data_IF_197696031856
#
_entry.id   IF_197696031856
#
_cell.length_a   1.000
_cell.length_b   1.000
_cell.length_c   1.000
_cell.angle_alpha   90.00
_cell.angle_beta   90.00
_cell.angle_gamma   90.00
#
_symmetry.space_group_name_H-M   'P 1'
#
loop_
_entity.id
_entity.type
_entity.pdbx_description
1 polymer ?
#
# COMPACT_ATOMS: atom_id res chain seq x y z
N UNK A 1 0.75 28.93 15.89
CA UNK A 1 0.58 29.12 14.31
C UNK A 1 0.24 28.85 12.89
N UNK A 2 -1.26 30.14 12.36
CA UNK A 2 -1.91 29.50 11.59
C UNK A 2 -1.61 28.63 10.16
N UNK A 3 -1.14 27.86 9.80
CA UNK A 3 -0.80 27.51 8.43
C UNK A 3 -1.81 27.01 7.49
N UNK A 4 -1.75 27.53 5.82
CA UNK A 4 -2.73 27.28 4.86
C UNK A 4 -2.30 26.84 4.09
N UNK A 5 -3.46 25.69 3.36
CA UNK A 5 -3.05 24.43 2.51
C UNK A 5 -4.26 25.08 1.48
N UNK A 6 -3.84 24.54 0.40
CA UNK A 6 -5.10 23.89 -0.47
C UNK A 6 -5.47 22.84 -0.51
N UNK A 7 -6.34 22.27 -0.37
CA UNK A 7 -7.15 20.63 0.03
C UNK A 7 -8.02 20.38 -1.71
N UNK A 8 -7.89 19.18 -2.19
CA UNK A 8 -9.02 18.46 -3.10
C UNK A 8 -10.16 18.02 -2.15
N UNK A 9 -10.76 18.11 -2.82
CA UNK A 9 -12.39 17.60 -1.94
C UNK A 9 -13.16 16.43 -2.64
N UNK A 10 -13.02 15.55 -1.58
CA UNK A 10 -13.65 14.41 -1.99
C UNK A 10 -13.51 13.84 -3.26
N UNK A 11 -12.10 13.71 -3.18
CA UNK A 11 -11.29 13.27 -4.92
C UNK A 11 -11.47 13.94 -6.02
N UNK A 12 -12.59 14.36 -6.33
CA UNK A 12 -12.45 15.76 -7.21
C UNK A 12 -11.71 16.90 -7.67
N UNK A 13 -11.81 17.24 -9.05
CA UNK A 13 -10.79 18.22 -9.19
C UNK A 13 -10.97 19.85 -8.68
N UNK A 14 -12.10 19.54 -7.60
CA UNK A 14 -12.42 20.94 -6.79
C UNK A 14 -11.53 21.42 -5.93
N UNK A 15 -11.23 22.03 -5.84
CA UNK A 15 -9.72 22.79 -4.22
C UNK A 15 -10.41 23.95 -3.54
N UNK A 16 -10.34 23.70 -2.28
CA UNK A 16 -10.46 24.16 -1.15
C UNK A 16 -9.48 25.29 -0.48
N UNK A 17 -9.19 26.26 -0.05
CA UNK A 17 -8.04 26.57 0.63
C UNK A 17 -8.47 26.67 2.01
N UNK A 18 -8.10 26.45 3.02
CA UNK A 18 -8.30 26.32 4.53
C UNK A 18 -6.82 26.26 5.62
N UNK A 19 -7.65 27.06 6.38
CA UNK A 19 -6.31 27.57 7.18
C UNK A 19 -6.59 26.22 8.60
N UNK A 20 -5.11 25.86 9.69
CA UNK A 20 -4.82 24.58 10.04
C UNK A 20 -4.11 25.00 11.54
N UNK A 21 -4.32 24.56 12.67
CA UNK A 21 -3.31 25.20 13.98
C UNK A 21 -2.12 24.62 14.12
N UNK A 22 -1.45 23.53 13.21
CA UNK A 22 -0.68 22.14 13.22
C UNK A 22 -0.39 22.39 11.45
N UNK A 23 0.88 21.57 11.53
CA UNK A 23 1.90 21.36 10.04
C UNK A 23 0.95 20.50 9.66
N UNK A 24 0.68 20.04 8.39
CA UNK A 24 -0.01 19.28 7.58
C UNK A 24 1.25 18.82 6.54
N UNK A 25 1.36 17.59 6.14
CA UNK A 25 1.79 17.12 5.06
C UNK A 25 0.83 16.57 3.57
N UNK A 26 1.50 16.52 2.16
CA UNK A 26 0.75 16.13 1.10
C UNK A 26 0.35 14.83 1.41
N UNK A 27 -1.32 14.71 1.20
CA UNK A 27 -1.75 13.52 1.61
C UNK A 27 -2.34 13.17 3.07
N UNK A 28 -2.48 14.43 3.83
CA UNK A 28 -3.05 14.01 4.85
C UNK A 28 -4.28 14.43 4.90
N UNK A 29 -5.69 14.12 5.38
CA UNK A 29 -7.04 13.82 5.62
C UNK A 29 -7.03 14.51 6.77
N UNK A 30 -8.19 15.65 6.13
CA UNK A 30 -8.93 16.90 7.24
C UNK A 30 -10.30 16.52 6.90
N UNK A 31 -10.96 17.14 7.76
CA UNK A 31 -12.41 17.40 7.62
C UNK A 31 -13.06 18.93 6.91
N UNK A 32 -13.16 19.47 6.47
CA UNK A 32 -13.27 21.09 5.94
C UNK A 32 -14.84 21.37 5.99
N UNK A 33 -14.86 22.78 6.36
CA UNK A 33 -16.44 23.00 6.55
C UNK A 33 -16.30 23.84 4.78
N UNK A 34 -17.91 23.80 4.04
CA UNK A 34 -18.04 24.28 2.94
C UNK A 34 -19.08 25.25 2.77
N UNK A 35 -20.35 24.68 2.37
CA UNK A 35 -21.35 25.46 2.89
C UNK A 35 -22.70 25.41 3.56
N UNK A 36 -22.63 26.37 4.48
CA UNK A 36 -23.60 26.46 5.23
C UNK A 36 -23.43 25.37 6.60
N UNK A 37 -24.37 23.99 6.65
CA UNK A 37 -23.72 23.37 7.81
C UNK A 37 -23.08 22.16 7.53
N UNK A 38 -22.76 22.36 6.03
CA UNK A 38 -21.73 20.81 5.52
C UNK A 38 -20.46 20.54 5.44
N UNK A 39 -19.95 19.74 5.47
CA UNK A 39 -18.49 19.41 5.64
C UNK A 39 -18.13 18.37 4.74
N UNK A 40 -17.00 18.57 4.31
CA UNK A 40 -16.48 17.77 2.99
C UNK A 40 -15.18 16.95 3.63
N UNK A 41 -14.46 15.70 2.97
CA UNK A 41 -13.24 14.96 3.28
C UNK A 41 -12.01 16.02 2.39
N UNK A 42 -11.55 16.55 2.96
CA UNK A 42 -9.85 17.74 2.19
C UNK A 42 -8.81 16.55 2.61
N UNK A 43 -8.07 16.56 0.86
CA UNK A 43 -6.88 15.97 1.46
C UNK A 43 -5.46 17.37 1.24
N UNK A 44 -4.53 17.10 2.06
CA UNK A 44 -3.50 18.32 1.35
C UNK A 44 -3.07 17.99 0.45
N UNK A 45 -3.12 18.80 -0.70
CA UNK A 45 -2.56 19.30 -1.54
C UNK A 45 -1.04 19.56 -2.16
N UNK A 46 -1.27 20.79 -1.35
CA UNK A 46 0.28 21.81 -0.92
C UNK A 46 0.42 22.75 0.32
N UNK A 47 1.16 23.57 0.73
CA UNK A 47 0.97 24.79 1.54
C UNK A 47 0.92 25.72 0.57
N UNK A 48 -0.03 26.86 1.14
CA UNK A 48 -0.05 28.44 0.30
C UNK A 48 0.48 29.03 1.18
N UNK A 49 0.89 30.02 0.76
CA UNK A 49 1.06 31.15 1.75
C UNK A 49 0.17 31.82 2.48
N UNK A 50 -0.27 32.50 3.16
CA UNK A 50 -1.12 33.36 4.05
C UNK A 50 -1.40 34.62 3.00
N UNK A 51 -0.88 35.34 2.35
CA UNK A 51 -0.91 36.43 1.18
C UNK A 51 -1.63 35.93 -0.05
N UNK A 52 -0.98 34.59 -0.63
CA UNK A 52 -1.79 34.02 -1.58
C UNK A 52 -3.11 33.50 -0.90
N UNK A 53 -3.16 32.73 0.17
CA UNK A 53 -4.77 32.51 1.23
C UNK A 53 -5.71 33.62 1.04
N UNK A 54 -5.29 34.92 1.49
CA UNK A 54 -6.15 35.69 1.94
C UNK A 54 -6.41 36.64 0.40
N UNK A 55 -5.88 36.91 -0.59
CA UNK A 55 -6.13 36.80 -2.06
C UNK A 55 -7.20 36.45 -2.66
N UNK A 56 -6.71 34.83 -2.39
CA UNK A 56 -7.72 34.20 -3.50
C UNK A 56 -9.34 33.98 -2.66
N UNK A 57 -9.10 34.08 -1.86
CA UNK A 57 -10.56 33.61 -0.89
C UNK A 57 -11.48 34.76 -0.09
N UNK A 58 -10.45 35.99 0.46
CA UNK A 58 -10.52 36.34 0.77
C UNK A 58 -10.99 36.53 2.69
N UNK A 59 -11.81 35.45 2.99
CA UNK A 59 -12.02 34.90 4.24
C UNK A 59 -12.04 33.26 4.22
N UNK A 60 -10.88 32.85 4.85
CA UNK A 60 -10.73 31.72 4.67
C UNK A 60 -10.59 30.97 6.11
N UNK A 61 -11.65 30.11 6.18
CA UNK A 61 -12.03 29.06 7.70
C UNK A 61 -11.53 28.32 7.95
N UNK A 62 -11.17 27.69 9.23
CA UNK A 62 -10.54 26.98 9.59
C UNK A 62 -10.72 25.08 9.54
N UNK A 63 -9.67 24.58 9.29
CA UNK A 63 -10.15 23.15 9.02
C UNK A 63 -10.98 22.79 10.43
N UNK A 64 -11.88 21.71 10.67
CA UNK A 64 -12.77 21.68 11.69
C UNK A 64 -11.71 20.14 12.30
N UNK A 65 -11.25 19.66 11.80
CA UNK A 65 -10.68 18.48 12.42
C UNK A 65 -9.75 17.95 11.02
N UNK A 66 -8.60 17.35 12.10
CA UNK A 66 -7.80 16.39 11.03
C UNK A 66 -7.89 15.14 11.98
N UNK A 67 -7.70 14.23 10.11
CA UNK A 67 -8.10 12.49 10.37
C UNK A 67 -6.67 11.75 10.29
N UNK A 68 -6.87 11.51 11.32
CA UNK A 68 -5.60 10.14 11.70
C UNK A 68 -6.05 8.64 11.02
N UNK A 69 -5.23 8.98 9.80
CA UNK A 69 -5.72 7.67 8.89
C UNK A 69 -4.72 6.79 8.61
N UNK A 70 -3.52 6.58 9.74
CA UNK A 70 -2.61 5.60 10.01
C UNK A 70 -2.86 4.07 9.89
N UNK A 71 -3.59 4.20 11.26
CA UNK A 71 -4.02 2.72 11.60
C UNK A 71 -5.18 2.36 10.26
N UNK A 72 -5.46 2.84 9.34
CA UNK A 72 -6.43 2.32 8.69
C UNK A 72 -5.84 2.00 7.61
N UNK A 73 -4.41 2.66 7.26
CA UNK A 73 -3.79 2.68 6.50
C UNK A 73 -2.76 1.25 6.36
N UNK A 74 -2.29 1.19 7.66
CA UNK A 74 -0.86 0.10 8.40
C UNK A 74 -2.08 -1.25 8.00
N UNK A 75 -3.20 -1.20 8.76
CA UNK A 75 -3.63 -2.64 8.53
C UNK A 75 -4.28 -3.15 7.35
N UNK A 76 -4.59 -1.95 6.34
CA UNK A 76 -4.66 -2.83 4.84
C UNK A 76 -3.48 -3.12 3.89
N UNK A 77 -2.28 -2.51 4.12
CA UNK A 77 -1.14 -2.75 3.56
C UNK A 77 -0.77 -4.02 4.17
N UNK A 78 -1.01 -4.31 5.91
CA UNK A 78 -0.92 -5.90 6.66
C UNK A 78 -1.32 -7.09 5.89
N UNK A 79 -2.90 -6.44 5.47
CA UNK A 79 -3.44 -7.67 4.97
C UNK A 79 -3.20 -8.00 3.47
N UNK A 80 -2.92 -7.07 2.73
CA UNK A 80 -2.34 -7.22 1.41
C UNK A 80 -1.10 -8.13 1.22
N UNK A 81 -0.19 -7.58 2.46
CA UNK A 81 0.99 -8.15 2.42
C UNK A 81 0.96 -10.03 2.89
N UNK A 82 -0.30 -9.81 3.79
CA UNK A 82 -0.59 -11.23 4.42
C UNK A 82 -0.78 -12.14 3.45
N UNK A 83 -1.82 -11.86 2.35
CA UNK A 83 -2.91 -12.28 1.53
C UNK A 83 -1.37 -12.85 0.22
N UNK A 84 -0.51 -11.57 -0.09
CA UNK A 84 0.31 -12.12 -1.18
C UNK A 84 1.14 -13.67 -0.21
N UNK A 85 1.80 -13.39 0.77
CA UNK A 85 2.76 -14.65 1.26
C UNK A 85 1.93 -15.62 1.31
N UNK A 86 0.46 -15.90 1.85
CA UNK A 86 -0.25 -16.75 1.86
C UNK A 86 -0.76 -17.81 0.20
N UNK A 87 -0.32 -16.42 -0.49
CA UNK A 87 -0.48 -17.06 -2.05
C UNK A 87 0.80 -18.17 -2.62
N UNK A 88 2.06 -17.37 -2.33
CA UNK A 88 3.59 -17.72 -2.08
C UNK A 88 3.47 -19.58 -1.35
N UNK A 89 3.29 -19.18 -0.17
CA UNK A 89 3.13 -20.37 0.64
C UNK A 89 2.34 -21.75 0.06
N UNK A 90 0.96 -21.05 -0.41
CA UNK A 90 0.06 -21.99 -1.16
C UNK A 90 1.00 -22.48 -2.30
N UNK A 91 1.37 -21.91 -2.98
CA UNK A 91 2.55 -22.43 -4.39
C UNK A 91 3.60 -23.45 -4.12
N UNK A 92 4.29 -22.99 -3.07
CA UNK A 92 5.50 -23.58 -2.08
C UNK A 92 4.67 -25.07 -1.92
N UNK A 93 4.10 -24.90 -1.19
CA UNK A 93 2.88 -26.13 -0.53
C UNK A 93 2.50 -27.33 -1.88
N UNK A 94 2.53 -26.59 -2.70
CA UNK A 94 1.25 -27.60 -4.16
C UNK A 94 2.56 -27.95 -4.47
N UNK A 95 3.93 -27.91 -4.67
CA UNK A 95 5.30 -28.25 -5.65
C UNK A 95 5.56 -29.42 -4.42
N UNK A 96 5.73 -28.62 -3.46
CA UNK A 96 6.28 -29.29 -2.14
C UNK A 96 5.56 -31.40 -2.44
N UNK A 97 4.30 -31.07 -2.44
CA UNK A 97 3.82 -32.33 -2.58
C UNK A 97 3.24 -33.33 -3.57
N UNK A 98 3.35 -32.41 -4.41
CA UNK A 98 3.75 -32.91 -6.33
C UNK A 98 4.94 -34.04 -6.32
N UNK A 99 6.16 -33.00 -6.13
CA UNK A 99 7.50 -33.38 -5.90
C UNK A 99 7.28 -34.40 -4.46
N UNK A 100 6.93 -34.83 -3.37
CA UNK A 100 6.77 -35.83 -2.73
C UNK A 100 6.15 -36.92 -3.49
N UNK A 101 4.97 -36.80 -4.14
CA UNK A 101 3.91 -37.36 -4.53
C UNK A 101 4.71 -38.21 -6.21
N UNK A 102 5.59 -37.28 -6.65
CA UNK A 102 6.52 -37.85 -7.83
C UNK A 102 7.36 -38.87 -6.90
N UNK A 103 8.46 -38.78 -6.14
CA UNK A 103 8.69 -39.62 -5.31
C UNK A 103 8.23 -41.01 -4.67
N UNK A 104 7.55 -40.75 -3.91
CA UNK A 104 6.43 -41.94 -3.75
C UNK A 104 6.08 -43.01 -4.72
N UNK A 105 6.04 -42.28 -6.22
CA UNK A 105 5.25 -43.20 -7.30
C UNK A 105 6.80 -43.72 -7.75
N UNK A 106 7.77 -42.77 -7.95
CA UNK A 106 9.40 -43.10 -8.65
C UNK A 106 9.57 -44.68 -7.68
N UNK A 107 9.72 -44.96 -6.46
CA UNK A 107 10.08 -45.73 -5.47
C UNK A 107 8.91 -47.09 -5.85
N UNK A 108 7.95 -47.04 -6.61
CA UNK A 108 6.67 -48.23 -6.77
C UNK A 108 6.99 -48.38 -8.68
N UNK A 109 7.30 -47.79 -9.27
CA UNK A 109 7.30 -47.83 -10.58
C UNK A 109 9.06 -47.53 -11.31
N UNK A 110 9.77 -48.67 -12.02
CA UNK A 110 10.75 -48.37 -12.65
C UNK A 110 10.79 -47.54 -13.73
N UNK A 111 9.78 -47.29 -14.51
CA UNK A 111 10.03 -46.38 -15.89
C UNK A 111 9.61 -45.02 -15.26
N UNK A 112 8.93 -44.91 -14.61
CA UNK A 112 8.58 -43.50 -14.04
C UNK A 112 10.19 -42.84 -12.89
N UNK A 113 10.13 -43.76 -12.26
CA UNK A 113 11.35 -43.33 -11.95
C UNK A 113 12.70 -42.87 -12.93
N UNK A 114 12.99 -43.27 -13.91
CA UNK A 114 14.02 -43.33 -14.82
C UNK A 114 13.67 -42.11 -15.06
N UNK A 115 12.43 -41.13 -15.73
CA UNK A 115 11.78 -39.75 -16.29
C UNK A 115 12.32 -38.88 -14.26
N UNK A 116 11.44 -39.51 -12.93
CA UNK A 116 11.98 -38.70 -12.55
C UNK A 116 13.64 -38.24 -11.56
N UNK A 117 14.64 -39.23 -11.79
CA UNK A 117 15.66 -39.00 -11.99
C UNK A 117 16.49 -38.05 -13.30
N UNK A 118 15.35 -38.15 -14.15
CA UNK A 118 16.04 -37.19 -15.26
C UNK A 118 15.57 -35.96 -14.76
N UNK A 119 14.30 -35.46 -13.95
CA UNK A 119 13.67 -34.18 -13.47
C UNK A 119 14.79 -33.53 -12.60
N UNK A 120 15.59 -34.54 -11.87
CA UNK A 120 16.17 -34.14 -11.03
C UNK A 120 17.54 -33.61 -10.97
N UNK A 121 17.68 -34.10 -12.68
CA UNK A 121 19.23 -33.28 -13.50
C UNK A 121 18.86 -32.19 -14.37
N UNK A 122 17.75 -31.90 -14.30
CA UNK A 122 17.74 -30.60 -15.01
C UNK A 122 17.67 -29.15 -13.90
N UNK A 123 19.26 -28.55 -14.34
CA UNK A 123 19.44 -27.77 -13.69
C UNK A 123 17.84 -26.53 -14.39
N UNK A 124 17.16 -26.20 -12.90
CA UNK A 124 16.36 -24.96 -13.36
C UNK A 124 16.88 -24.14 -11.67
N UNK A 125 17.67 -23.09 -12.70
CA UNK A 125 18.29 -22.43 -11.36
C UNK A 125 17.39 -21.84 -10.64
N UNK A 126 17.49 -21.96 -9.04
CA UNK A 126 16.47 -21.31 -7.88
C UNK A 126 16.68 -19.99 -7.83
N UNK A 127 17.19 -19.28 -9.20
CA UNK A 127 17.96 -17.60 -9.40
C UNK A 127 16.47 -17.01 -9.67
N UNK A 128 15.86 -17.74 -10.68
CA UNK A 128 14.66 -17.25 -11.16
C UNK A 128 13.13 -17.02 -10.72
N UNK A 129 13.43 -17.47 -9.29
CA UNK A 129 12.09 -18.01 -7.96
C UNK A 129 12.30 -16.82 -6.97
N UNK A 130 12.68 -15.86 -6.96
CA UNK A 130 12.30 -14.02 -6.56
C UNK A 130 12.65 -13.05 -7.21
N UNK A 131 11.55 -12.41 -7.78
CA UNK A 131 10.63 -11.28 -6.88
C UNK A 131 9.42 -10.77 -8.33
N UNK A 132 8.29 -10.66 -7.66
CA UNK A 132 7.63 -9.57 -8.34
C UNK A 132 7.98 -7.76 -8.17
N UNK A 133 9.66 -7.63 -8.25
CA UNK A 133 10.28 -6.96 -7.15
C UNK A 133 10.07 -7.24 -5.54
N UNK A 134 11.41 -7.24 -5.25
CA UNK A 134 11.69 -7.24 -3.99
C UNK A 134 11.21 -7.20 -2.62
N UNK A 135 10.88 -7.76 -2.06
CA UNK A 135 10.18 -7.55 -0.36
C UNK A 135 11.83 -5.98 0.06
N UNK A 136 11.30 -5.14 -0.45
CA UNK A 136 12.07 -3.94 -0.57
C UNK A 136 12.50 -3.83 0.90
N UNK A 137 12.48 -4.28 1.92
CA UNK A 137 12.90 -4.59 3.33
C UNK A 137 12.43 -5.70 3.80
N UNK A 138 13.12 -6.99 3.33
CA UNK A 138 13.95 -8.05 4.66
C UNK A 138 14.76 -6.76 4.72
N UNK A 139 14.56 -6.01 6.29
CA UNK A 139 15.43 -5.45 6.84
C UNK A 139 15.65 -4.06 6.54
N UNK A 140 14.61 -2.82 6.40
CA UNK A 140 16.16 -2.15 6.81
C UNK A 140 16.01 -2.13 8.06
N UNK A 141 17.15 -2.89 8.16
CA UNK A 141 18.26 -2.88 9.74
C UNK A 141 19.07 -1.41 9.55
N UNK A 142 18.42 -0.95 10.67
CA UNK A 142 18.74 0.10 11.51
C UNK A 142 17.74 1.65 11.69
#
# INVERSE_FOLDING_TARGET
MKHYYKFSINYDDDFAIHSVNQELKKGDVVVIPVYADEFAIGIVVEPISELKALTECGEVEDVITVVNTKPYTDKQKARIKRKQLHLLMKERLDEFKEIDTFRKIADKDPAFRTLYEAYQKTELSNDEQLTCDDVSETLNEE
#
